data_IF_721266699611
#
_entry.id   IF_721266699611
#
_cell.length_a   1.000
_cell.length_b   1.000
_cell.length_c   1.000
_cell.angle_alpha   90.00
_cell.angle_beta   90.00
_cell.angle_gamma   90.00
#
_symmetry.space_group_name_H-M   'P 1'
#
loop_
_entity.id
_entity.type
_entity.pdbx_description
1 polymer ?
#
# COMPACT_ATOMS: atom_id res chain seq x y z
N UNK A 1 21.98 10.58 -80.39
CA UNK A 1 22.81 10.42 -80.67
C UNK A 1 24.02 10.14 -80.34
N UNK A 2 25.12 8.90 -80.69
CA UNK A 2 26.13 8.84 -80.03
C UNK A 2 26.46 7.81 -78.92
N UNK A 3 26.17 6.79 -79.11
CA UNK A 3 27.32 5.76 -78.43
C UNK A 3 28.54 5.74 -77.71
N UNK A 4 29.14 5.13 -76.65
CA UNK A 4 29.86 4.18 -76.23
C UNK A 4 29.87 3.73 -75.15
N UNK A 5 29.83 2.18 -75.29
CA UNK A 5 31.00 1.22 -74.39
C UNK A 5 32.24 0.51 -74.97
N UNK A 6 32.85 0.50 -74.03
CA UNK A 6 33.07 -0.48 -72.68
C UNK A 6 34.34 -0.63 -72.00
N UNK A 7 35.17 -0.99 -71.20
CA UNK A 7 35.79 -1.71 -70.86
C UNK A 7 36.08 -2.63 -69.97
N UNK A 8 36.50 -3.58 -69.74
CA UNK A 8 36.00 -4.57 -68.86
C UNK A 8 37.60 -5.09 -67.83
N UNK A 9 37.77 -4.64 -66.81
CA UNK A 9 38.88 -5.26 -66.38
C UNK A 9 38.87 -5.99 -64.69
N UNK A 10 38.88 -7.41 -65.15
CA UNK A 10 38.92 -8.25 -63.54
C UNK A 10 39.82 -8.07 -62.88
N UNK A 11 39.56 -8.15 -61.85
CA UNK A 11 40.33 -8.54 -60.25
C UNK A 11 39.69 -9.08 -59.49
N UNK A 12 39.76 -9.91 -59.54
CA UNK A 12 39.55 -11.45 -58.12
C UNK A 12 39.90 -10.65 -56.81
N UNK A 13 39.23 -10.46 -55.86
CA UNK A 13 39.66 -10.46 -54.36
C UNK A 13 39.28 -12.10 -53.86
N UNK A 14 40.50 -12.73 -52.80
CA UNK A 14 40.76 -13.38 -52.03
C UNK A 14 39.75 -13.12 -50.88
N UNK A 15 38.92 -14.64 -51.08
CA UNK A 15 38.28 -15.07 -50.04
C UNK A 15 39.08 -14.90 -48.27
N UNK A 16 39.01 -13.98 -47.76
CA UNK A 16 39.68 -14.47 -46.12
C UNK A 16 38.58 -14.44 -45.67
N UNK A 17 38.62 -16.13 -45.31
CA UNK A 17 37.66 -16.42 -44.31
C UNK A 17 37.93 -16.43 -42.63
N UNK A 18 37.57 -15.31 -42.36
CA UNK A 18 37.18 -14.76 -41.02
C UNK A 18 36.21 -15.99 -40.39
N UNK A 19 36.63 -16.95 -39.36
CA UNK A 19 36.13 -17.70 -38.31
C UNK A 19 35.23 -16.57 -37.76
N UNK A 20 33.71 -17.03 -37.24
CA UNK A 20 33.23 -16.26 -36.38
C UNK A 20 33.84 -16.88 -34.99
N UNK A 21 34.15 -15.66 -33.98
CA UNK A 21 35.06 -16.42 -32.69
C UNK A 21 33.00 -16.46 -31.81
N UNK A 22 32.98 -17.62 -31.45
CA UNK A 22 32.20 -17.83 -30.37
C UNK A 22 32.20 -16.82 -29.38
N UNK A 23 31.32 -15.60 -29.50
CA UNK A 23 31.39 -14.32 -28.33
C UNK A 23 30.22 -15.79 -27.20
N UNK A 24 31.21 -15.99 -26.16
CA UNK A 24 30.47 -16.43 -24.95
C UNK A 24 29.33 -15.63 -24.40
N UNK A 25 27.76 -15.16 -24.54
CA UNK A 25 27.28 -14.88 -24.12
C UNK A 25 27.21 -15.46 -22.32
N UNK A 26 28.31 -14.44 -21.17
CA UNK A 26 28.18 -14.83 -20.36
C UNK A 26 26.51 -14.85 -19.48
N UNK A 27 26.48 -15.58 -19.52
CA UNK A 27 25.41 -16.58 -18.87
C UNK A 27 24.97 -15.52 -17.83
N UNK A 28 23.70 -14.76 -17.38
CA UNK A 28 23.78 -13.92 -15.79
C UNK A 28 23.87 -15.01 -14.88
N UNK A 29 24.39 -14.38 -13.87
CA UNK A 29 24.47 -15.24 -12.52
C UNK A 29 23.69 -15.53 -12.09
N UNK A 30 23.48 -16.57 -11.82
CA UNK A 30 22.37 -17.39 -11.06
C UNK A 30 21.58 -16.81 -9.64
N UNK A 31 20.33 -16.25 -9.93
CA UNK A 31 20.35 -15.39 -8.25
C UNK A 31 20.73 -16.48 -7.49
N UNK A 32 21.15 -15.43 -6.49
CA UNK A 32 21.62 -16.18 -4.92
C UNK A 32 20.54 -17.21 -4.32
N UNK A 33 20.30 -18.04 -4.14
CA UNK A 33 19.92 -19.19 -3.66
C UNK A 33 20.16 -19.23 -2.23
N UNK A 34 19.80 -17.89 -1.48
CA UNK A 34 19.47 -18.32 -0.16
C UNK A 34 18.05 -17.75 -0.04
N UNK A 35 16.89 -19.18 0.06
CA UNK A 35 15.75 -18.54 0.35
C UNK A 35 15.09 -17.34 1.74
N UNK A 36 14.60 -16.43 1.29
CA UNK A 36 13.91 -15.79 1.71
C UNK A 36 14.00 -16.44 3.54
N UNK A 37 15.13 -15.75 4.92
CA UNK A 37 15.05 -16.35 5.66
C UNK A 37 13.32 -16.41 6.76
N UNK A 38 12.78 -15.32 6.03
CA UNK A 38 12.17 -14.79 7.09
C UNK A 38 12.17 -13.25 8.08
N UNK A 39 11.21 -12.90 8.95
CA UNK A 39 11.55 -11.89 9.47
C UNK A 39 11.78 -12.28 10.90
N UNK A 40 12.70 -12.04 11.74
CA UNK A 40 12.97 -11.97 13.46
C UNK A 40 11.81 -12.42 13.98
N UNK A 41 11.59 -13.74 14.60
CA UNK A 41 10.50 -13.16 15.98
C UNK A 41 11.24 -12.17 17.13
N UNK A 42 11.39 -10.35 17.31
CA UNK A 42 11.89 -9.82 18.11
C UNK A 42 10.20 -8.87 18.65
N UNK A 43 10.26 -8.08 19.62
CA UNK A 43 9.49 -6.39 19.74
C UNK A 43 9.94 -5.68 18.95
N UNK A 44 9.30 -4.84 18.70
CA UNK A 44 9.31 -3.67 18.00
C UNK A 44 10.00 -2.56 19.21
N UNK A 45 10.79 -1.43 18.12
CA UNK A 45 11.62 -0.86 19.08
C UNK A 45 10.98 0.88 18.76
N UNK A 46 10.56 1.53 19.39
CA UNK A 46 10.10 2.78 19.09
C UNK A 46 11.34 3.72 19.53
N UNK A 47 11.92 4.79 18.95
CA UNK A 47 11.24 5.52 17.97
C UNK A 47 11.81 4.67 16.21
N UNK A 48 12.94 3.71 16.67
CA UNK A 48 13.77 3.05 15.53
C UNK A 48 12.45 2.38 14.06
N UNK A 49 12.07 1.63 14.90
CA UNK A 49 10.72 0.53 13.75
C UNK A 49 9.81 1.28 13.36
N UNK A 50 10.04 3.00 13.31
CA UNK A 50 9.26 4.03 12.24
C UNK A 50 9.91 4.46 10.74
N UNK A 51 11.03 3.92 11.01
CA UNK A 51 12.10 4.30 10.06
C UNK A 51 12.19 3.18 8.78
N UNK A 52 12.86 2.97 8.07
CA UNK A 52 13.08 1.84 7.01
C UNK A 52 13.64 0.77 7.22
N UNK A 53 13.16 -0.42 7.18
CA UNK A 53 13.86 -1.63 7.23
C UNK A 53 14.35 -2.39 5.98
N UNK A 54 15.78 -1.78 5.30
CA UNK A 54 16.27 -2.11 3.73
C UNK A 54 16.68 -3.39 3.44
N UNK A 55 16.83 -3.88 4.86
CA UNK A 55 17.72 -5.61 4.50
C UNK A 55 16.31 -6.63 4.66
N UNK A 56 15.16 -6.06 4.76
CA UNK A 56 14.08 -7.00 4.61
C UNK A 56 13.77 -6.64 2.79
N UNK A 57 12.44 -7.40 1.91
CA UNK A 57 12.26 -7.53 1.01
C UNK A 57 11.66 -6.79 0.51
N UNK A 58 9.99 -6.83 1.20
CA UNK A 58 9.33 -5.56 0.98
C UNK A 58 8.82 -4.95 2.11
N UNK A 59 8.48 -3.67 2.28
CA UNK A 59 8.19 -3.10 2.80
C UNK A 59 7.36 -1.72 2.19
N UNK A 60 6.13 -1.19 3.23
CA UNK A 60 4.96 -0.01 3.01
C UNK A 60 4.76 0.57 4.10
N UNK A 61 4.44 1.86 3.91
CA UNK A 61 3.85 2.95 4.82
C UNK A 61 2.37 3.36 3.65
N UNK A 62 1.38 2.37 4.76
CA UNK A 62 -0.13 2.83 4.26
C UNK A 62 -0.76 3.61 4.89
N UNK A 63 -1.34 5.13 4.22
CA UNK A 63 -2.44 5.73 5.18
C UNK A 63 -3.46 5.87 4.01
N UNK A 64 -4.82 5.72 4.93
CA UNK A 64 -5.88 6.17 4.17
C UNK A 64 -6.64 6.75 5.32
N UNK A 65 -7.78 7.02 4.66
CA UNK A 65 -8.85 8.01 5.75
C UNK A 65 -9.94 8.71 4.15
N UNK A 66 -10.51 9.11 5.65
CA UNK A 66 -11.53 9.99 4.83
C UNK A 66 -10.77 11.59 5.15
N UNK A 67 -11.49 12.90 4.08
CA UNK A 67 -11.79 14.12 4.52
C UNK A 67 -13.41 14.83 4.04
N UNK A 68 -13.76 15.79 4.66
CA UNK A 68 -14.58 16.78 4.65
C UNK A 68 -14.00 18.16 4.28
N UNK A 69 -15.19 18.90 3.99
CA UNK A 69 -13.98 20.17 4.30
C UNK A 69 -14.44 20.98 5.56
N UNK A 70 -13.96 21.94 6.06
CA UNK A 70 -13.69 22.44 7.40
C UNK A 70 -12.47 22.40 7.69
N UNK A 71 -12.33 23.30 9.18
CA UNK A 71 -11.53 23.49 9.62
C UNK A 71 -11.37 22.73 11.52
N UNK A 72 -12.60 21.87 11.47
CA UNK A 72 -12.86 21.47 12.54
C UNK A 72 -13.18 19.92 12.54
N UNK A 73 -12.75 18.79 13.28
CA UNK A 73 -13.10 17.89 13.58
C UNK A 73 -14.46 18.01 14.39
N UNK A 74 -15.77 17.82 13.96
CA UNK A 74 -16.65 17.73 15.33
C UNK A 74 -16.62 16.47 16.12
N UNK A 75 -16.71 16.87 17.77
CA UNK A 75 -16.78 16.05 18.35
C UNK A 75 -17.94 15.65 18.90
N UNK A 76 -19.37 15.79 18.25
CA UNK A 76 -20.37 15.46 18.88
C UNK A 76 -20.69 14.19 17.91
N UNK A 77 -20.94 12.94 18.58
CA UNK A 77 -21.65 11.72 17.78
C UNK A 77 -23.03 11.54 17.59
N UNK A 78 -23.40 12.98 17.05
CA UNK A 78 -24.89 13.20 16.70
C UNK A 78 -25.18 14.01 15.35
N UNK A 79 -24.40 14.58 14.96
CA UNK A 79 -23.91 14.81 13.74
C UNK A 79 -22.88 14.94 13.06
N UNK A 80 -22.54 14.12 12.88
CA UNK A 80 -21.02 13.36 11.61
C UNK A 80 -21.84 13.78 10.25
N UNK A 81 -21.13 14.79 9.58
CA UNK A 81 -21.46 15.59 8.20
C UNK A 81 -20.65 14.49 7.82
N UNK A 82 -21.06 13.60 6.66
CA UNK A 82 -20.63 12.60 5.81
C UNK A 82 -19.01 12.72 5.37
N UNK A 83 -18.47 12.04 5.08
CA UNK A 83 -16.99 12.34 4.33
C UNK A 83 -17.64 12.67 2.94
N UNK A 84 -16.74 13.88 2.71
CA UNK A 84 -16.59 14.00 0.66
C UNK A 84 -15.73 13.70 -0.12
N UNK A 85 -14.79 12.73 0.68
CA UNK A 85 -13.40 12.12 -0.04
C UNK A 85 -12.89 11.16 0.33
N UNK A 86 -12.64 10.14 0.07
CA UNK A 86 -11.97 8.75 0.40
C UNK A 86 -10.26 9.64 0.10
N UNK A 87 -9.37 9.23 0.90
CA UNK A 87 -7.80 8.79 0.28
C UNK A 87 -7.22 7.79 0.65
N UNK A 88 -5.81 7.67 -0.38
CA UNK A 88 -4.67 6.94 -0.33
C UNK A 88 -3.58 7.58 -0.50
N UNK A 89 -2.63 7.53 0.53
CA UNK A 89 -0.95 7.50 0.17
C UNK A 89 -0.56 6.49 0.84
N UNK A 90 0.36 5.44 -0.29
CA UNK A 90 1.15 5.08 0.13
C UNK A 90 2.46 4.75 -0.47
N UNK A 91 3.57 4.33 0.00
CA UNK A 91 4.67 3.60 -0.21
C UNK A 91 5.13 2.91 0.07
N UNK A 92 5.83 2.13 -0.97
CA UNK A 92 6.62 0.99 -0.47
C UNK A 92 7.83 1.11 -1.32
N UNK A 93 8.89 -0.13 -0.55
CA UNK A 93 10.32 -0.44 -0.96
C UNK A 93 10.10 -1.59 -1.00
N UNK A 94 10.97 -2.09 -2.15
CA UNK A 94 11.60 -2.97 -2.44
C UNK A 94 12.88 -3.49 -2.63
N UNK A 95 13.56 -4.58 -2.04
CA UNK A 95 15.09 -4.91 -2.15
C UNK A 95 14.51 -5.73 -3.41
N UNK A 96 15.47 -5.76 -4.31
CA UNK A 96 15.47 -6.53 -5.69
C UNK A 96 16.24 -8.29 -5.64
N UNK A 97 17.00 -8.03 -5.00
CA UNK A 97 17.79 -9.18 -4.78
C UNK A 97 18.90 -9.08 -6.19
N UNK A 98 18.43 -8.57 -7.25
CA UNK A 98 19.11 -8.93 -8.38
C UNK A 98 20.39 -7.73 -9.06
N UNK A 99 20.99 -7.21 -7.62
CA UNK A 99 22.14 -5.94 -7.72
C UNK A 99 23.04 -6.24 -6.58
N UNK A 100 23.23 -7.50 -5.84
CA UNK A 100 23.70 -7.67 -4.78
C UNK A 100 25.16 -8.37 -5.23
N UNK A 101 26.41 -7.52 -4.68
CA UNK A 101 27.85 -8.09 -5.17
C UNK A 101 28.15 -6.74 -6.07
N UNK A 102 27.15 -5.96 -6.84
CA UNK A 102 27.58 -4.67 -8.19
C UNK A 102 28.06 -3.96 -7.57
N UNK A 103 28.88 -3.54 -7.63
CA UNK A 103 29.63 -2.41 -7.56
C UNK A 103 29.53 -0.80 -8.26
N UNK A 104 28.25 -0.77 -9.51
CA UNK A 104 27.71 -0.48 -10.01
C UNK A 104 26.81 0.85 -9.62
N UNK A 105 26.90 2.28 -9.57
CA UNK A 105 25.48 3.36 -9.06
C UNK A 105 24.58 2.97 -9.44
N UNK A 106 24.70 2.27 -10.60
CA UNK A 106 23.11 2.11 -11.62
C UNK A 106 22.27 0.65 -11.14
N UNK A 107 23.13 0.14 -10.46
CA UNK A 107 22.68 -1.19 -9.73
C UNK A 107 21.08 -0.45 -8.75
N UNK A 108 19.95 -1.27 -9.54
CA UNK A 108 18.81 -1.30 -8.87
C UNK A 108 18.66 -1.85 -7.41
N UNK A 109 19.34 -1.74 -6.56
CA UNK A 109 19.47 -2.80 -5.03
C UNK A 109 17.63 -2.50 -4.10
N UNK A 110 17.57 -1.28 -4.42
CA UNK A 110 16.01 -0.55 -3.49
C UNK A 110 15.30 0.14 -5.11
N UNK A 111 14.22 -0.36 -4.84
CA UNK A 111 12.95 0.63 -5.66
C UNK A 111 12.31 1.03 -4.71
N UNK A 112 11.15 2.35 -4.95
CA UNK A 112 10.40 2.72 -4.31
C UNK A 112 9.46 3.08 -5.13
N UNK A 113 8.20 2.59 -4.72
CA UNK A 113 7.37 2.99 -5.06
C UNK A 113 5.99 3.65 -4.43
N UNK A 114 5.21 4.85 -5.12
CA UNK A 114 4.08 5.41 -4.60
C UNK A 114 2.73 5.13 -5.15
N UNK A 115 2.02 5.13 -4.70
CA UNK A 115 0.31 5.19 -5.15
C UNK A 115 -0.04 6.37 -4.33
N UNK A 116 -1.13 7.29 -4.82
CA UNK A 116 -1.99 7.99 -4.19
C UNK A 116 -2.89 8.10 -5.17
N UNK A 117 -4.15 7.99 -4.45
CA UNK A 117 -5.47 7.95 -4.95
C UNK A 117 -6.31 8.84 -3.72
N UNK A 118 -7.62 9.60 -4.35
CA UNK A 118 -8.43 10.39 -4.04
C UNK A 118 -10.32 10.25 -4.62
N UNK A 119 -10.79 9.38 -3.82
CA UNK A 119 -11.97 9.24 -4.23
C UNK A 119 -13.47 10.02 -3.87
N UNK A 120 -13.72 10.78 -4.68
CA UNK A 120 -15.03 11.79 -4.53
C UNK A 120 -16.45 11.42 -4.33
N UNK A 121 -16.83 11.33 -3.23
CA UNK A 121 -17.75 10.59 -2.79
C UNK A 121 -19.42 11.14 -4.00
N UNK A 122 -19.04 12.61 -3.52
CA UNK A 122 -20.35 13.21 -4.62
C UNK A 122 -20.12 12.77 -6.16
N UNK A 123 -19.32 12.76 -6.48
CA UNK A 123 -19.27 12.13 -8.03
C UNK A 123 -20.01 11.37 -8.46
N UNK A 124 -20.71 11.84 -9.66
CA UNK A 124 -21.85 10.75 -9.77
C UNK A 124 -21.59 9.59 -10.66
N UNK A 125 -22.32 8.61 -10.55
CA UNK A 125 -22.25 7.12 -10.67
C UNK A 125 -21.24 6.61 -12.23
N UNK A 126 -21.33 7.60 -13.10
CA UNK A 126 -21.03 7.40 -14.19
C UNK A 126 -19.52 7.12 -14.70
N UNK A 127 -18.73 7.25 -13.34
CA UNK A 127 -17.10 7.23 -13.48
C UNK A 127 -16.77 8.70 -13.17
N UNK A 128 -15.31 8.67 -13.12
CA UNK A 128 -15.07 10.07 -12.95
C UNK A 128 -14.63 10.51 -11.11
N UNK A 129 -15.14 9.57 -10.79
CA UNK A 129 -15.10 9.91 -8.48
C UNK A 129 -13.52 9.41 -8.11
N UNK A 130 -12.81 8.88 -8.23
CA UNK A 130 -11.65 7.75 -8.29
C UNK A 130 -10.54 8.60 -9.30
N UNK A 131 -9.55 9.52 -8.58
CA UNK A 131 -8.46 9.87 -8.94
C UNK A 131 -6.90 8.44 -8.73
N UNK A 132 -6.21 8.66 -9.14
CA UNK A 132 -5.49 7.64 -9.33
C UNK A 132 -4.13 8.17 -9.58
N UNK A 133 -2.95 8.29 -9.19
CA UNK A 133 -1.42 8.76 -9.41
C UNK A 133 -0.58 7.33 -9.06
N UNK A 134 0.64 7.55 -9.70
CA UNK A 134 1.83 6.44 -9.03
C UNK A 134 3.51 6.64 -9.86
N UNK A 135 3.81 6.53 -8.68
CA UNK A 135 5.36 6.77 -9.18
C UNK A 135 5.86 5.71 -8.42
N UNK A 136 7.19 5.99 -9.65
CA UNK A 136 8.33 4.54 -9.15
C UNK A 136 9.81 5.39 -9.33
N UNK A 137 10.95 4.97 -8.34
CA UNK A 137 12.16 5.71 -8.59
C UNK A 137 13.11 4.20 -7.77
N UNK A 138 14.63 4.40 -8.21
CA UNK A 138 15.68 3.71 -7.56
C UNK A 138 16.37 4.37 -6.53
N UNK A 139 16.45 3.97 -5.47
CA UNK A 139 17.72 4.75 -4.64
C UNK A 139 18.97 5.49 -5.28
N UNK A 140 19.54 6.11 -4.82
CA UNK A 140 21.04 6.78 -5.39
C UNK A 140 21.01 7.77 -6.11
N UNK A 141 20.25 8.44 -6.45
CA UNK A 141 19.40 9.45 -8.07
C UNK A 141 19.23 10.66 -7.14
N UNK A 142 19.31 10.98 -6.34
CA UNK A 142 18.28 12.14 -5.22
C UNK A 142 17.10 11.98 -5.72
N UNK A 143 16.24 10.75 -6.52
CA UNK A 143 14.46 11.41 -6.34
C UNK A 143 14.30 10.49 -5.08
N UNK A 144 14.60 9.28 -4.54
CA UNK A 144 13.88 8.61 -3.28
C UNK A 144 14.86 9.51 -1.93
N UNK A 145 14.13 9.80 -1.05
CA UNK A 145 14.83 9.26 0.35
C UNK A 145 13.91 8.23 1.47
N UNK A 146 14.58 7.18 1.74
CA UNK A 146 14.35 6.37 2.76
C UNK A 146 15.04 6.37 3.54
N UNK A 147 15.32 7.35 4.71
CA UNK A 147 16.53 6.90 6.06
C UNK A 147 15.78 5.90 6.92
N UNK A 148 17.20 5.41 6.98
CA UNK A 148 16.89 3.76 8.40
C UNK A 148 16.93 4.47 9.63
N UNK A 149 16.39 3.77 9.94
CA UNK A 149 16.29 4.35 12.00
C UNK A 149 16.41 5.50 12.43
N UNK A 150 15.22 5.77 13.57
CA UNK A 150 15.08 7.31 14.17
C UNK A 150 14.70 8.64 13.43
N UNK A 151 15.23 8.27 11.88
CA UNK A 151 15.03 9.51 11.26
C UNK A 151 13.45 10.11 11.66
N UNK A 152 13.32 11.65 11.60
CA UNK A 152 12.06 13.16 11.86
C UNK A 152 11.42 12.27 10.23
N UNK A 153 12.17 11.78 9.02
CA UNK A 153 11.29 11.34 7.63
C UNK A 153 11.22 9.94 7.66
N UNK A 154 9.77 9.89 7.18
CA UNK A 154 9.65 8.05 7.29
C UNK A 154 9.71 7.85 5.33
N UNK A 155 9.24 8.40 4.30
CA UNK A 155 9.51 8.31 2.64
C UNK A 155 9.38 9.41 2.12
N UNK A 156 10.29 10.07 1.29
CA UNK A 156 9.72 10.83 0.21
C UNK A 156 10.30 9.97 -1.13
N UNK A 157 9.49 10.27 -2.20
CA UNK A 157 9.87 9.98 -3.19
C UNK A 157 9.53 11.52 -4.33
N UNK A 158 10.63 12.01 -4.82
CA UNK A 158 10.24 13.34 -5.72
C UNK A 158 9.85 14.73 -4.46
N UNK A 159 8.78 14.81 -5.26
CA UNK A 159 7.97 15.84 -4.22
C UNK A 159 6.63 15.08 -3.97
N UNK A 160 6.23 13.94 -3.71
CA UNK A 160 5.61 13.29 -3.23
C UNK A 160 6.28 13.17 -1.11
N UNK A 161 5.61 13.09 -0.34
CA UNK A 161 6.58 12.96 0.96
C UNK A 161 5.31 12.43 2.36
N UNK A 162 5.88 11.51 3.14
CA UNK A 162 5.59 10.99 4.03
C UNK A 162 6.67 11.52 5.40
N UNK A 163 6.50 12.59 5.74
CA UNK A 163 7.27 12.46 7.15
C UNK A 163 7.01 12.44 8.96
N UNK A 164 7.72 11.64 9.17
CA UNK A 164 7.29 12.08 10.82
C UNK A 164 8.46 13.18 11.61
N UNK A 165 7.54 13.98 12.31
CA UNK A 165 8.31 15.03 12.76
C UNK A 165 8.15 14.38 14.28
N UNK A 166 9.37 14.90 15.13
CA UNK A 166 10.05 14.83 16.18
C UNK A 166 8.50 14.99 16.85
N UNK A 167 7.87 13.98 17.87
CA UNK A 167 6.90 14.62 19.32
C UNK A 167 7.54 15.62 19.57
N UNK A 168 6.07 16.32 20.21
CA UNK A 168 6.26 17.60 20.92
C UNK A 168 6.70 17.66 22.29
N UNK A 169 7.14 16.76 22.86
CA UNK A 169 7.70 16.37 24.44
C UNK A 169 7.99 15.30 24.38
N UNK A 170 9.36 15.08 24.95
CA UNK A 170 10.32 13.51 24.99
C UNK A 170 9.21 12.30 25.44
N UNK A 171 7.93 12.69 25.96
CA UNK A 171 7.29 11.71 26.87
C UNK A 171 6.17 11.50 25.86
N UNK A 172 5.90 12.20 24.64
CA UNK A 172 4.56 12.19 23.70
C UNK A 172 4.86 10.83 22.42
N UNK A 173 4.88 10.14 22.69
CA UNK A 173 4.93 9.08 22.22
C UNK A 173 3.63 9.08 21.16
N UNK A 174 3.11 9.93 20.65
CA UNK A 174 1.81 9.96 19.40
C UNK A 174 2.77 10.23 18.26
N UNK A 175 2.47 9.92 17.22
CA UNK A 175 3.32 10.10 16.06
C UNK A 175 2.42 11.41 15.60
N UNK A 176 3.53 11.92 15.11
CA UNK A 176 3.29 13.70 14.01
C UNK A 176 3.67 13.08 12.53
N UNK A 177 2.69 13.21 11.76
CA UNK A 177 3.03 13.07 10.43
C UNK A 177 2.98 14.24 9.52
N UNK A 178 3.47 14.46 8.42
CA UNK A 178 2.95 15.24 7.25
C UNK A 178 3.21 14.39 6.02
N UNK A 179 1.96 14.32 5.54
CA UNK A 179 2.11 14.09 3.84
C UNK A 179 1.23 15.02 2.83
N UNK A 180 2.63 15.04 2.12
CA UNK A 180 2.27 15.94 0.99
C UNK A 180 2.40 14.94 -0.76
N UNK A 181 1.35 15.56 -1.06
CA UNK A 181 0.87 14.59 -2.68
C UNK A 181 0.68 16.15 -3.75
N UNK A 182 1.38 15.82 -4.99
CA UNK A 182 1.18 16.68 -6.12
C UNK A 182 0.83 15.66 -6.91
N UNK A 183 -0.67 15.67 -7.50
CA UNK A 183 -0.51 14.86 -8.56
C UNK A 183 -1.39 15.98 -9.62
N UNK A 184 -1.45 15.71 -11.03
CA UNK A 184 -2.16 16.76 -11.98
C UNK A 184 -3.63 16.51 -11.60
N UNK A 185 -4.23 15.69 -10.87
CA UNK A 185 -5.32 16.00 -10.98
C UNK A 185 -6.22 16.11 -9.41
N UNK A 186 -5.30 16.31 -8.66
CA UNK A 186 -5.29 16.70 -7.41
C UNK A 186 -4.05 17.38 -6.24
N UNK A 187 -4.01 17.94 -5.18
CA UNK A 187 -3.04 17.70 -4.76
C UNK A 187 -3.39 17.95 -2.48
N UNK A 188 -2.73 17.01 -1.57
CA UNK A 188 -2.80 16.92 -0.51
C UNK A 188 -1.69 17.61 0.48
N UNK A 189 -1.71 18.27 1.27
CA UNK A 189 -1.10 18.53 1.93
C UNK A 189 -1.74 18.61 3.57
N UNK A 190 -1.24 17.78 4.35
CA UNK A 190 -1.90 17.33 5.91
C UNK A 190 -1.17 16.69 7.21
N UNK A 191 -1.33 17.14 7.89
CA UNK A 191 -1.08 17.00 9.18
C UNK A 191 -2.24 15.27 9.52
N UNK A 192 -1.27 14.72 9.92
CA UNK A 192 -1.72 13.49 10.98
C UNK A 192 -1.24 13.45 11.98
N UNK A 193 -2.08 13.67 13.26
CA UNK A 193 -1.86 13.24 14.44
C UNK A 193 -2.49 12.50 15.20
N UNK A 194 -1.66 11.47 15.70
CA UNK A 194 -1.57 10.10 16.64
C UNK A 194 -2.77 10.87 17.54
N UNK A 195 -4.19 10.32 17.93
CA UNK A 195 -4.80 10.35 19.68
C UNK A 195 -4.28 9.41 19.82
N UNK A 196 -4.05 7.99 19.70
CA UNK A 196 -3.58 6.66 20.94
C UNK A 196 -2.53 6.08 20.19
N UNK A 197 -1.64 5.65 20.99
CA UNK A 197 -0.77 4.87 21.45
C UNK A 197 -0.82 4.03 19.70
N UNK A 198 0.39 3.43 19.09
CA UNK A 198 0.75 2.67 18.32
C UNK A 198 -0.14 1.29 18.63
N UNK A 199 -0.74 0.63 17.86
CA UNK A 199 -1.63 -1.24 17.37
C UNK A 199 -0.56 -2.10 16.96
N UNK A 200 0.18 -2.66 17.70
CA UNK A 200 1.04 -3.66 17.48
C UNK A 200 -0.41 -4.93 17.05
N UNK A 201 0.13 -5.39 15.42
CA UNK A 201 -1.19 -6.78 15.05
C UNK A 201 -0.02 -7.81 15.34
N UNK A 202 -0.83 -8.87 15.48
CA UNK A 202 -0.66 -10.38 16.09
C UNK A 202 0.38 -10.09 17.01
N UNK A 203 1.08 -11.41 17.58
CA UNK A 203 1.93 -11.09 18.48
C UNK A 203 3.31 -10.49 18.78
N UNK A 204 2.66 -8.88 19.44
CA UNK A 204 3.72 -7.73 19.77
C UNK A 204 4.13 -7.27 18.64
N UNK A 205 3.40 -7.47 17.38
CA UNK A 205 3.89 -6.84 16.19
C UNK A 205 4.51 -7.81 15.42
N UNK A 206 4.17 -9.27 16.03
CA UNK A 206 5.36 -10.15 15.01
C UNK A 206 3.84 -10.68 14.31
N UNK A 207 3.53 -10.71 13.30
CA UNK A 207 2.24 -10.82 12.47
C UNK A 207 2.07 -11.70 11.44
N UNK A 208 2.03 -12.77 11.68
CA UNK A 208 1.78 -14.60 10.78
C UNK A 208 0.82 -14.06 9.50
N UNK A 209 1.59 -14.76 8.81
CA UNK A 209 1.21 -14.61 7.33
C UNK A 209 0.50 -16.10 6.60
N UNK A 210 0.62 -16.93 6.99
CA UNK A 210 0.78 -18.52 6.47
C UNK A 210 1.15 -19.44 7.72
N UNK A 211 0.58 -20.80 7.28
CA UNK A 211 0.96 -21.78 8.91
C UNK A 211 2.71 -22.06 8.75
N UNK A 212 3.38 -21.63 7.48
CA UNK A 212 4.84 -21.92 7.57
C UNK A 212 5.08 -20.90 8.64
N UNK A 213 6.39 -21.01 9.89
CA UNK A 213 6.92 -19.80 10.39
C UNK A 213 7.00 -18.90 9.94
N UNK A 214 8.16 -19.20 8.82
CA UNK A 214 8.81 -18.02 8.00
C UNK A 214 7.90 -17.12 7.29
N UNK A 215 6.54 -17.53 6.80
CA UNK A 215 5.36 -16.73 6.47
C UNK A 215 4.41 -15.36 7.51
N UNK A 216 5.42 -14.64 7.77
CA UNK A 216 5.14 -13.54 8.71
C UNK A 216 5.77 -12.04 8.26
N UNK A 217 5.34 -11.13 9.21
CA UNK A 217 5.77 -10.03 9.25
C UNK A 217 5.81 -9.02 10.19
N UNK A 218 7.00 -8.10 10.33
CA UNK A 218 6.63 -6.69 11.62
C UNK A 218 5.68 -5.46 11.15
N UNK A 219 4.86 -5.80 12.04
CA UNK A 219 3.69 -5.27 11.56
C UNK A 219 2.64 -4.50 12.80
N UNK A 220 3.01 -2.98 12.56
CA UNK A 220 2.05 -2.00 13.40
C UNK A 220 1.39 -1.05 12.16
N UNK A 221 0.30 -0.75 13.37
CA UNK A 221 -0.55 0.43 12.66
C UNK A 221 -1.05 1.71 13.34
N UNK A 222 -1.39 2.68 13.03
CA UNK A 222 -1.41 3.84 13.73
C UNK A 222 -2.93 4.13 13.30
N UNK A 223 -4.36 3.73 13.77
CA UNK A 223 -5.49 4.29 14.03
C UNK A 223 -5.67 5.72 14.55
N UNK A 224 -7.41 5.78 14.30
CA UNK A 224 -7.82 7.09 14.50
C UNK A 224 -6.88 8.10 14.69
N UNK A 225 -6.42 8.51 14.20
CA UNK A 225 -5.46 9.76 13.21
C UNK A 225 -5.97 10.64 13.06
N UNK A 226 -6.25 11.78 13.58
CA UNK A 226 -6.89 13.30 13.40
C UNK A 226 -6.09 14.01 12.05
N UNK A 227 -6.59 14.11 11.02
CA UNK A 227 -6.31 14.92 10.05
C UNK A 227 -6.90 15.98 10.04
N UNK A 228 -5.86 17.19 9.51
CA UNK A 228 -5.86 18.69 9.24
C UNK A 228 -5.12 18.78 7.67
N UNK A 229 -5.59 20.29 7.30
CA UNK A 229 -4.78 20.28 6.19
C UNK A 229 -5.40 20.74 4.91
N UNK A 230 -4.69 20.74 3.53
CA UNK A 230 -5.35 21.20 2.60
C UNK A 230 -5.79 20.22 1.32
N UNK A 231 -6.69 20.60 0.72
CA UNK A 231 -6.97 19.80 -0.42
C UNK A 231 -6.93 20.79 -1.73
N UNK A 232 -6.41 20.68 -2.75
CA UNK A 232 -6.81 21.38 -3.84
C UNK A 232 -7.05 19.92 -5.34
N UNK A 233 -8.45 20.29 -6.09
CA UNK A 233 -8.43 19.64 -6.75
C UNK A 233 -8.23 20.93 -8.49
N UNK A 234 -7.74 19.92 -9.40
CA UNK A 234 -7.31 20.15 -10.54
C UNK A 234 -8.33 21.46 -11.15
N UNK A 235 -7.98 22.75 -11.39
CA UNK A 235 -8.43 24.07 -11.46
C UNK A 235 -9.44 25.03 -10.72
N UNK A 236 -9.48 24.09 -9.30
CA UNK A 236 -10.25 24.66 -7.86
C UNK A 236 -8.88 24.89 -6.98
N UNK A 237 -9.50 26.77 -6.16
CA UNK A 237 -8.42 26.74 -4.91
C UNK A 237 -8.57 25.52 -4.20
N UNK A 238 -7.06 25.57 -3.57
CA UNK A 238 -7.09 24.52 -2.32
C UNK A 238 -7.93 25.01 -1.02
N UNK A 239 -8.32 23.83 -0.47
CA UNK A 239 -9.13 24.29 0.80
C UNK A 239 -9.29 23.70 1.83
N UNK A 240 -9.74 24.18 2.79
CA UNK A 240 -9.32 23.67 4.44
C UNK A 240 -10.08 21.92 4.10
N UNK A 241 -9.80 21.01 4.65
CA UNK A 241 -9.66 19.64 5.18
C UNK A 241 -9.95 19.27 6.37
N UNK A 242 -10.44 18.42 7.13
CA UNK A 242 -10.28 17.66 8.02
C UNK A 242 -10.82 16.02 8.14
N UNK A 243 -10.66 15.20 8.94
CA UNK A 243 -10.36 14.16 8.64
C UNK A 243 -10.07 12.92 9.86
N UNK A 244 -10.45 11.63 9.43
CA UNK A 244 -9.52 10.72 10.29
C UNK A 244 -8.94 9.51 9.12
N UNK A 245 -7.75 8.87 9.55
CA UNK A 245 -6.75 8.41 9.07
C UNK A 245 -6.23 7.09 9.46
N UNK A 246 -6.14 6.31 9.05
CA UNK A 246 -5.41 4.73 9.63
C UNK A 246 -3.90 4.82 8.91
N UNK A 247 -2.93 4.38 9.77
CA UNK A 247 -1.65 4.29 9.13
C UNK A 247 -1.39 2.61 9.44
N UNK A 248 -0.77 1.93 8.14
CA UNK A 248 0.06 0.75 8.45
C UNK A 248 1.33 0.95 7.57
N UNK A 249 2.21 0.51 8.90
CA UNK A 249 3.68 0.60 8.56
C UNK A 249 3.97 -0.96 8.71
N UNK A 250 4.12 -1.95 7.46
CA UNK A 250 4.60 -3.03 7.59
C UNK A 250 5.73 -3.90 6.96
N UNK A 251 6.85 -4.86 7.11
CA UNK A 251 7.85 -5.18 6.90
C UNK A 251 8.00 -7.03 6.50
N UNK A 252 8.60 -7.18 5.74
CA UNK A 252 8.51 -8.68 5.65
C UNK A 252 9.36 -9.07 4.72
N UNK A 253 10.65 -10.18 4.21
CA UNK A 253 10.70 -11.48 3.46
C UNK A 253 10.12 -12.07 3.03
N UNK A 254 8.87 -12.62 3.47
CA UNK A 254 7.94 -13.37 3.48
C UNK A 254 6.51 -13.39 3.60
N UNK A 255 5.84 -12.30 2.72
CA UNK A 255 4.99 -11.95 2.86
C UNK A 255 3.50 -13.09 2.26
N UNK A 256 4.03 -13.31 1.06
CA UNK A 256 2.84 -14.19 0.38
C UNK A 256 3.47 -15.68 0.63
N UNK A 257 2.83 -16.41 0.83
CA UNK A 257 2.92 -17.95 0.84
C UNK A 257 2.90 -18.33 -0.44
N UNK A 258 3.64 -19.43 -1.19
CA UNK A 258 3.15 -19.60 -2.52
C UNK A 258 2.31 -19.73 -3.25
N UNK A 259 0.81 -20.47 -2.09
CA UNK A 259 -0.40 -20.59 -2.73
C UNK A 259 -1.29 -19.38 -2.69
N UNK A 260 -0.77 -18.43 -1.69
CA UNK A 260 -1.33 -16.98 -1.89
C UNK A 260 -1.48 -16.59 -3.13
N UNK A 261 -2.18 -15.87 -3.66
CA UNK A 261 -3.08 -15.09 -5.00
C UNK A 261 -3.34 -13.42 -4.20
N UNK A 262 -3.13 -13.23 -3.21
CA UNK A 262 -3.43 -12.08 -2.78
C UNK A 262 -4.45 -12.05 -1.76
N UNK A 263 -4.85 -11.15 -1.14
CA UNK A 263 -5.39 -10.90 0.46
C UNK A 263 -6.58 -9.63 0.07
N UNK A 264 -7.29 -10.09 1.47
CA UNK A 264 -8.55 -9.13 1.55
C UNK A 264 -8.61 -8.49 2.87
N UNK A 265 -8.16 -7.13 2.94
CA UNK A 265 -8.04 -6.36 4.44
C UNK A 265 -8.99 -5.32 4.58
N UNK A 266 -8.72 -5.19 5.78
CA UNK A 266 -9.64 -4.18 6.60
C UNK A 266 -9.60 -3.59 7.53
N UNK A 267 -9.19 -2.11 7.92
CA UNK A 267 -9.24 -0.87 9.27
C UNK A 267 -9.81 -0.50 9.09
N UNK A 268 -10.36 0.12 10.45
CA UNK A 268 -11.83 0.81 10.37
C UNK A 268 -11.07 1.62 11.82
N UNK A 269 -11.45 3.16 11.74
CA UNK A 269 -11.72 4.21 12.79
C UNK A 269 -13.10 3.81 13.06
N UNK A 270 -13.66 3.22 14.76
CA UNK A 270 -15.07 3.30 14.47
C UNK A 270 -15.43 4.72 15.19
N UNK A 271 -16.72 5.02 15.79
CA UNK A 271 -17.13 6.58 16.18
C UNK A 271 -16.99 6.60 17.39
N UNK A 272 -16.69 5.48 18.38
CA UNK A 272 -16.55 5.79 19.40
C UNK A 272 -14.91 5.38 20.57
N UNK A 273 -13.99 5.79 19.38
CA UNK A 273 -12.78 5.47 19.21
C UNK A 273 -11.80 4.11 19.24
N UNK A 274 -13.33 3.43 18.88
CA UNK A 274 -12.23 1.41 18.88
C UNK A 274 -11.39 1.68 17.77
N UNK A 275 -10.27 0.48 17.25
CA UNK A 275 -10.35 0.28 16.22
C UNK A 275 -10.68 -1.75 15.68
N UNK A 276 -10.73 -1.71 14.46
CA UNK A 276 -10.73 -2.84 14.34
C UNK A 276 -9.71 -3.39 13.05
N UNK A 277 -9.13 -4.25 12.59
CA UNK A 277 -8.20 -4.37 11.74
C UNK A 277 -8.28 -6.10 11.46
N UNK A 278 -8.97 -6.61 10.20
CA UNK A 278 -8.91 -8.15 9.76
C UNK A 278 -8.48 -8.18 8.38
N UNK A 279 -7.79 -9.05 7.96
CA UNK A 279 -7.24 -9.55 7.03
C UNK A 279 -7.52 -11.28 6.74
N UNK A 280 -7.45 -11.65 5.46
CA UNK A 280 -7.16 -12.70 5.42
C UNK A 280 -6.45 -12.79 3.96
N UNK A 281 -5.72 -14.09 3.63
CA UNK A 281 -4.44 -14.29 2.61
C UNK A 281 -5.42 -15.56 1.86
N UNK A 282 -5.40 -15.60 0.58
CA UNK A 282 -6.80 -16.37 -0.60
C UNK A 282 -5.76 -16.78 -1.46
N UNK A 283 -5.93 -18.42 -1.51
CA UNK A 283 -5.93 -19.52 -2.66
C UNK A 283 -6.50 -18.78 -4.10
N UNK A 284 -6.26 -19.16 -5.81
CA UNK A 284 -7.07 -18.92 -6.53
C UNK A 284 -8.15 -19.02 -6.44
N UNK A 285 -9.01 -20.18 -6.18
CA UNK A 285 -10.07 -20.98 -5.26
C UNK A 285 -10.68 -20.04 -4.39
N UNK A 286 -10.71 -19.15 -4.04
CA UNK A 286 -10.75 -18.01 -3.03
C UNK A 286 -10.78 -18.82 -1.83
N UNK A 287 -10.25 -20.09 -1.46
CA UNK A 287 -10.39 -20.44 -0.53
C UNK A 287 -8.71 -20.15 0.49
N UNK A 288 -9.13 -19.77 1.63
CA UNK A 288 -8.34 -19.10 2.66
C UNK A 288 -6.97 -19.80 3.33
N UNK A 289 -5.65 -19.13 3.02
CA UNK A 289 -4.73 -20.31 3.71
C UNK A 289 -4.10 -19.37 4.55
N UNK A 290 -4.51 -17.97 5.33
CA UNK A 290 -4.55 -17.65 6.68
C UNK A 290 -5.36 -16.20 6.62
N UNK A 291 -5.53 -16.36 8.09
CA UNK A 291 -6.33 -14.87 8.24
C UNK A 291 -5.87 -14.42 9.78
N UNK A 292 -6.16 -13.21 10.12
CA UNK A 292 -5.58 -12.11 11.10
C UNK A 292 -6.11 -11.10 11.45
N UNK A 293 -6.31 -10.68 12.50
CA UNK A 293 -6.51 -9.29 13.07
C UNK A 293 -6.18 -8.77 14.43
N UNK A 294 -7.12 -7.60 15.05
CA UNK A 294 -7.29 -7.02 16.27
C UNK A 294 -8.60 -6.33 16.33
N UNK A 295 -8.87 -6.22 17.51
CA UNK A 295 -9.83 -4.97 18.12
C UNK A 295 -9.09 -4.62 18.98
N UNK A 296 -9.20 -3.09 19.39
CA UNK A 296 -8.56 -2.09 20.44
C UNK A 296 -10.07 -1.76 20.65
N UNK A 297 -10.19 -1.87 22.08
CA UNK A 297 -11.67 -1.27 22.84
C UNK A 297 -11.63 0.35 22.67
N UNK A 298 -12.76 0.95 22.86
CA UNK A 298 -12.52 2.87 23.28
C UNK A 298 -11.90 2.94 24.82
N UNK A 299 -11.44 1.75 25.28
CA UNK A 299 -11.03 1.85 26.58
C UNK A 299 -9.74 1.90 26.24
N UNK A 300 -8.69 1.38 25.33
CA UNK A 300 -7.74 0.79 25.09
C UNK A 300 -7.30 -0.59 25.12
N UNK A 301 -8.43 -1.48 25.36
CA UNK A 301 -7.90 -3.17 25.48
C UNK A 301 -8.00 -3.57 24.17
N UNK A 302 -6.48 -4.62 24.27
CA UNK A 302 -6.36 -5.48 22.62
C UNK A 302 -6.53 -6.43 22.72
N UNK A 303 -7.54 -6.93 21.37
CA UNK A 303 -7.80 -8.41 21.32
C UNK A 303 -6.98 -8.62 20.32
N UNK A 304 -6.31 -9.68 19.83
CA UNK A 304 -5.35 -10.44 18.70
C UNK A 304 -6.88 -11.48 18.45
N UNK A 305 -6.71 -11.44 16.95
CA UNK A 305 -7.84 -12.80 16.79
C UNK A 305 -6.62 -14.03 16.14
N UNK A 306 -7.06 -15.24 16.36
CA UNK A 306 -6.77 -16.11 15.70
C UNK A 306 -7.47 -16.47 14.55
N UNK A 307 -6.25 -17.20 13.94
CA UNK A 307 -6.89 -17.51 12.12
C UNK A 307 -8.66 -18.09 11.65
N UNK A 308 -8.95 -18.56 12.68
CA UNK A 308 -9.48 -19.42 12.94
C UNK A 308 -11.12 -18.97 13.30
N UNK A 309 -10.90 -17.69 14.19
CA UNK A 309 -12.05 -16.99 14.47
C UNK A 309 -12.46 -15.78 13.50
N UNK A 310 -11.27 -15.77 13.09
CA UNK A 310 -12.44 -14.68 11.60
C UNK A 310 -13.01 -15.14 9.94
N UNK A 311 -14.14 -14.63 9.94
CA UNK A 311 -14.67 -15.18 8.81
C UNK A 311 -15.18 -13.98 7.77
N UNK A 312 -15.08 -13.89 6.30
CA UNK A 312 -14.72 -12.85 5.55
C UNK A 312 -15.88 -13.65 4.73
N UNK A 313 -17.29 -13.34 4.55
CA UNK A 313 -18.53 -13.80 3.73
C UNK A 313 -18.66 -12.60 2.65
N UNK A 314 -18.91 -13.20 0.97
CA UNK A 314 -18.95 -11.94 0.50
C UNK A 314 -20.23 -12.58 0.33
N UNK A 315 -21.16 -10.60 0.36
CA UNK A 315 -22.19 -10.24 0.26
C UNK A 315 -22.92 -9.81 -1.36
N UNK A 316 -21.80 -8.52 -1.78
CA UNK A 316 -22.49 -7.84 -3.04
C UNK A 316 -20.99 -8.19 -3.45
N UNK A 317 -20.85 -8.27 -5.10
CA UNK A 317 -19.79 -8.00 -6.39
C UNK A 317 -19.94 -6.60 -6.74
N UNK A 318 -18.90 -6.50 -7.11
CA UNK A 318 -19.06 -5.05 -8.45
C UNK A 318 -17.99 -5.84 -9.88
N UNK A 319 -18.28 -5.78 -10.74
CA UNK A 319 -17.38 -6.45 -11.90
C UNK A 319 -16.86 -4.68 -12.58
N UNK A 320 -16.02 -4.97 -12.47
CA UNK A 320 -14.63 -3.35 -13.34
C UNK A 320 -15.08 -3.37 -14.73
N UNK A 321 -15.52 -2.80 -15.27
CA UNK A 321 -15.52 -2.75 -16.57
C UNK A 321 -14.04 -2.59 -17.46
N UNK A 322 -13.39 -2.22 -16.58
CA UNK A 322 -11.83 -2.17 -17.25
C UNK A 322 -11.34 -3.31 -17.56
N UNK A 323 -11.03 -3.87 -16.56
CA UNK A 323 -10.37 -5.28 -16.13
C UNK A 323 -11.09 -6.96 -16.50
N UNK A 324 -12.50 -6.73 -16.25
CA UNK A 324 -13.32 -7.26 -15.68
C UNK A 324 -13.37 -8.67 -14.57
N UNK A 325 -12.42 -7.85 -13.85
CA UNK A 325 -12.16 -8.48 -12.46
C UNK A 325 -13.63 -8.47 -11.23
N UNK A 326 -13.83 -9.35 -10.86
CA UNK A 326 -15.21 -9.21 -10.23
C UNK A 326 -14.69 -9.32 -8.51
N UNK A 327 -15.18 -7.65 -7.83
CA UNK A 327 -14.78 -7.84 -6.44
C UNK A 327 -16.04 -7.66 -5.31
N UNK A 328 -15.79 -8.15 -4.48
CA UNK A 328 -16.45 -8.64 -3.77
C UNK A 328 -16.38 -7.17 -2.70
N UNK A 329 -17.24 -6.49 -3.04
CA UNK A 329 -17.43 -5.15 -2.68
C UNK A 329 -18.25 -4.14 -1.01
N UNK A 330 -18.76 -5.90 -0.79
CA UNK A 330 -19.83 -5.77 0.68
C UNK A 330 -19.50 -7.04 1.49
N UNK A 331 -19.35 -7.29 2.41
CA UNK A 331 -19.17 -8.38 3.33
C UNK A 331 -19.97 -8.47 4.20
N UNK A 332 -19.88 -9.32 5.05
CA UNK A 332 -20.05 -9.79 6.48
C UNK A 332 -19.10 -10.81 6.78
N UNK A 333 -18.61 -9.93 7.82
CA UNK A 333 -17.10 -9.68 8.59
C UNK A 333 -17.72 -10.44 10.05
N UNK A 334 -17.09 -11.61 10.52
CA UNK A 334 -17.38 -12.41 11.92
C UNK A 334 -16.33 -12.45 12.80
N UNK A 335 -16.01 -11.64 13.47
CA UNK A 335 -14.96 -11.72 14.57
C UNK A 335 -15.50 -11.64 15.99
N UNK A 336 -14.29 -12.29 16.76
CA UNK A 336 -14.46 -11.98 18.52
C UNK A 336 -15.04 -11.10 18.79
N UNK A 337 -14.55 -9.76 17.91
CA UNK A 337 -15.11 -8.52 18.52
C UNK A 337 -16.47 -8.40 18.05
N UNK A 338 -17.23 -9.09 17.40
CA UNK A 338 -18.70 -8.70 17.29
C UNK A 338 -19.06 -9.07 15.38
N UNK A 339 -20.12 -8.91 14.90
CA UNK A 339 -20.43 -9.14 13.53
C UNK A 339 -20.80 -8.17 13.10
N UNK A 340 -20.25 -7.67 11.37
CA UNK A 340 -20.19 -6.22 11.15
C UNK A 340 -20.56 -6.21 9.80
N UNK A 341 -21.26 -5.37 9.28
CA UNK A 341 -21.26 -5.03 7.73
C UNK A 341 -20.34 -3.94 6.84
N UNK A 342 -19.55 -4.29 5.95
CA UNK A 342 -18.34 -3.50 5.49
C UNK A 342 -19.43 -3.46 3.60
N UNK A 343 -19.32 -2.32 4.08
CA UNK A 343 -20.61 -1.67 2.60
C UNK A 343 -18.86 -0.74 1.89
N UNK A 344 -19.13 -1.01 0.84
CA UNK A 344 -17.76 -0.01 0.15
C UNK A 344 -18.77 1.30 -0.18
N UNK A 345 -18.56 2.77 0.21
CA UNK A 345 -19.12 3.91 -0.39
C UNK A 345 -19.40 4.28 -1.61
N UNK A 346 -18.29 3.57 -2.35
CA UNK A 346 -18.42 3.69 -4.09
C UNK A 346 -18.09 2.54 -4.58
N UNK A 347 -18.49 2.40 -5.61
CA UNK A 347 -18.08 0.55 -6.01
C UNK A 347 -17.22 1.05 -6.95
N UNK A 348 -16.98 1.91 -7.93
CA UNK A 348 -15.58 1.92 -8.96
C UNK A 348 -14.53 2.64 -7.96
N UNK A 349 -13.97 1.60 -7.64
CA UNK A 349 -12.49 2.22 -6.41
C UNK A 349 -11.49 1.20 -7.03
N UNK A 350 -10.99 0.81 -8.51
CA UNK A 350 -10.51 0.21 -9.12
C UNK A 350 -9.16 0.54 -9.40
N UNK A 351 -8.04 0.08 -8.71
CA UNK A 351 -6.50 0.76 -9.23
C UNK A 351 -5.79 0.51 -10.33
N UNK A 352 -5.54 0.93 -11.02
CA UNK A 352 -4.13 0.67 -12.11
C UNK A 352 -3.02 1.16 -12.02
N UNK A 353 -2.22 -0.07 -11.20
CA UNK A 353 -1.17 0.38 -10.58
C UNK A 353 0.08 -0.88 -12.17
N UNK A 354 -0.41 -0.76 -12.54
CA UNK A 354 0.42 -1.88 -13.53
C UNK A 354 1.96 -1.07 -14.13
N UNK A 355 1.75 0.32 -14.37
CA UNK A 355 3.34 1.07 -14.83
C UNK A 355 3.77 1.29 -13.21
N UNK A 356 4.19 0.96 -11.89
CA UNK A 356 4.67 0.84 -10.97
C UNK A 356 5.02 -0.58 -10.73
N UNK A 357 4.08 -1.10 -9.60
CA UNK A 357 4.25 -2.70 -9.27
C UNK A 357 3.89 -3.70 -9.69
N UNK A 358 3.07 -3.07 -11.35
CA UNK A 358 2.54 -4.50 -12.00
C UNK A 358 1.49 -5.25 -11.51
N UNK A 359 0.15 -4.60 -10.46
CA UNK A 359 -0.76 -5.22 -10.29
C UNK A 359 -1.98 -4.11 -10.62
N UNK A 360 -3.11 -4.28 -10.35
CA UNK A 360 -4.60 -4.37 -10.49
C UNK A 360 -5.42 -4.39 -9.01
N UNK A 361 -5.59 -3.70 -8.30
CA UNK A 361 -6.37 -4.20 -7.12
C UNK A 361 -7.09 -3.04 -6.84
N UNK A 362 -8.30 -3.28 -5.83
CA UNK A 362 -9.32 -2.65 -5.58
C UNK A 362 -9.34 -2.17 -3.97
N UNK A 363 -9.58 -0.70 -3.89
CA UNK A 363 -9.25 -0.04 -2.74
C UNK A 363 -10.22 1.12 -2.38
N UNK A 364 -10.95 1.02 -1.15
CA UNK A 364 -11.67 2.30 -1.39
C UNK A 364 -12.36 2.33 0.23
N UNK A 365 -12.32 3.26 0.70
CA UNK A 365 -13.67 4.00 1.68
C UNK A 365 -14.85 3.80 1.86
N UNK A 366 -14.90 2.88 3.03
CA UNK A 366 -16.68 1.82 3.13
C UNK A 366 -16.82 2.09 4.98
N UNK A 367 -17.74 2.07 4.80
CA UNK A 367 -18.38 1.92 5.97
C UNK A 367 -18.72 0.83 7.04
N UNK A 368 -18.46 0.60 8.00
CA UNK A 368 -18.56 -0.52 9.04
C UNK A 368 -20.18 -0.74 9.69
N UNK A 369 -21.20 -1.41 9.60
CA UNK A 369 -22.37 -1.17 10.23
C UNK A 369 -22.96 -2.47 10.84
N UNK A 370 -23.38 -2.02 11.84
CA UNK A 370 -24.38 -3.39 12.50
C UNK A 370 -25.13 -4.10 11.79
N UNK A 371 -25.68 -5.09 12.76
CA UNK A 371 -26.69 -5.91 11.77
C UNK A 371 -27.75 -5.03 11.67
N UNK A 372 -28.52 -4.08 12.64
CA UNK A 372 -29.32 -2.69 12.53
C UNK A 372 -29.09 -1.58 11.53
N UNK A 373 -27.74 -1.79 10.32
CA UNK A 373 -27.91 -1.17 9.68
C UNK A 373 -27.16 0.54 10.07
N UNK A 374 -26.78 0.67 11.31
CA UNK A 374 -26.65 1.81 11.44
C UNK A 374 -24.82 1.85 11.71
N UNK A 375 -24.50 3.20 10.84
CA UNK A 375 -23.48 2.82 10.67
C UNK A 375 -22.45 3.44 11.78
N UNK A 376 -21.03 2.22 12.22
CA UNK A 376 -20.40 2.70 13.53
C UNK A 376 -18.68 2.69 13.27
N UNK A 377 -18.75 3.04 12.39
CA UNK A 377 -17.09 3.26 11.48
C UNK A 377 -16.87 3.78 10.55
N UNK A 378 -16.13 4.41 10.32
CA UNK A 378 -15.64 4.26 8.97
C UNK A 378 -14.47 3.50 8.49
N UNK A 379 -13.54 3.47 6.94
CA UNK A 379 -12.51 2.80 7.07
C UNK A 379 -11.92 2.34 5.89
N UNK A 380 -11.03 1.51 5.48
CA UNK A 380 -11.13 0.97 4.18
C UNK A 380 -10.95 -0.50 4.17
N UNK A 381 -11.65 -1.15 2.36
CA UNK A 381 -11.53 -2.17 2.45
C UNK A 381 -10.56 -2.34 1.17
N UNK A 382 -9.36 -3.32 1.14
CA UNK A 382 -8.34 -3.78 0.50
C UNK A 382 -8.44 -4.85 -0.23
N UNK A 383 -8.51 -5.10 -1.70
CA UNK A 383 -8.72 -6.34 -2.39
C UNK A 383 -7.78 -6.62 -3.34
N UNK A 384 -6.82 -7.29 -3.72
CA UNK A 384 -5.88 -7.93 -4.21
C UNK A 384 -5.76 -9.22 -4.58
N UNK A 385 -5.32 -9.73 -5.72
CA UNK A 385 -5.21 -10.91 -6.41
C UNK A 385 -6.68 -11.25 -7.16
N UNK A 386 -7.44 -10.26 -7.05
CA UNK A 386 -8.48 -10.39 -8.19
C UNK A 386 -8.62 -10.25 -9.43
N UNK A 387 -7.80 -9.48 -9.99
CA UNK A 387 -7.38 -8.98 -11.60
C UNK A 387 -6.02 -9.71 -12.18
N UNK A 388 -5.70 -10.46 -11.44
CA UNK A 388 -4.53 -11.06 -11.51
C UNK A 388 -3.23 -11.65 -10.23
N UNK A 389 -2.41 -12.47 -10.01
CA UNK A 389 -2.30 -13.08 -8.84
C UNK A 389 -0.75 -11.83 -8.85
N UNK A 390 -0.81 -11.12 -7.43
CA UNK A 390 -0.45 -10.66 -6.63
C UNK A 390 0.98 -11.15 -6.71
N UNK A 391 2.40 -10.52 -7.15
CA UNK A 391 3.43 -10.79 -7.16
C UNK A 391 4.20 -8.99 -6.08
N UNK A 392 4.89 -9.51 -4.90
CA UNK A 392 5.71 -8.71 -4.15
C UNK A 392 7.55 -8.92 -4.56
#
# INVERSE_FOLDING_TARGET
MIRRRPFIAGLLPAALAARPGAASALAPPAPADNPPQGVSHRALRFPADHGSHPDTHVEWWYVTGWLRGGTEIGTRAGAASLPEFGFQVTFFRSRTGLAEGSASRFAARQLVFAHVALTDLAAGANGGGLMHDQRAAREGFGLVQVPSASGTQLVQLRDWSLLRQAPAAPDDRRSRMHAVVRSERFALDLDLSGTQTVLLQGEAGYSRKGPDPLDASHYYSEPQLAVRGRLALAGSPARDVVGRAWLDHEWSDRYLGAQAVGWDWVGFNLHDGAALMAFRLRRADGSVTWAGGSYRSPEGELRNFAADEIRFEAQRHWTSPRTQASYPIEWLLTTPSGRWRVVALRDDQELDSRNSTGSVYWEGLSALKRDDGRVVGLGYLELTGYAGRLRL
#
